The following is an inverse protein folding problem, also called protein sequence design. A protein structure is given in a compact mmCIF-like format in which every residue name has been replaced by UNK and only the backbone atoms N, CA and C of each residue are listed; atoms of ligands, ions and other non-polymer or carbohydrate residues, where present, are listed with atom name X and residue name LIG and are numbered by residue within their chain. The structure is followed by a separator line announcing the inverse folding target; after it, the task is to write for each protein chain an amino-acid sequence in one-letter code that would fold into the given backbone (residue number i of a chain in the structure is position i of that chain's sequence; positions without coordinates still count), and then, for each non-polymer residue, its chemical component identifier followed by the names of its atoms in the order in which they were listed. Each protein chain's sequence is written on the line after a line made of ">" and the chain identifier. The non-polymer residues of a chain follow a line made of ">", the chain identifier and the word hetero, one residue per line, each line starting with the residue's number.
data_IF_474891825111
#
_entry.id   IF_474891825111
#
_cell.length_a   1.000
_cell.length_b   1.000
_cell.length_c   1.000
_cell.angle_alpha   90.00
_cell.angle_beta   90.00
_cell.angle_gamma   90.00
#
_symmetry.space_group_name_H-M   'P 1'
#
loop_
_entity.id
_entity.type
_entity.pdbx_description
1 polymer ?
#
# COMPACT_ATOMS: atom_id res chain seq x y z
N UNK A 1 -5.27 27.60 16.14
CA UNK A 1 -5.16 26.15 15.96
C UNK A 1 -4.41 26.26 14.33
N UNK A 2 -3.47 25.72 14.51
CA UNK A 2 -2.55 25.47 12.63
C UNK A 2 -3.21 24.35 12.32
N UNK A 3 -4.46 24.50 11.07
CA UNK A 3 -4.78 23.24 10.64
C UNK A 3 -3.44 22.39 9.68
N UNK A 4 -2.90 21.26 10.17
CA UNK A 4 -1.29 20.80 9.38
C UNK A 4 -1.85 20.07 8.31
N UNK A 5 -2.07 21.05 7.00
CA UNK A 5 -2.75 19.50 5.57
C UNK A 5 -1.72 19.16 5.68
N UNK A 6 -2.69 17.93 5.24
CA UNK A 6 -2.05 16.59 4.98
C UNK A 6 -1.13 17.23 3.81
N UNK A 7 0.24 17.00 3.82
CA UNK A 7 1.54 17.39 2.60
C UNK A 7 1.49 15.71 1.98
N UNK A 8 0.86 16.32 0.90
CA UNK A 8 1.43 15.91 -0.57
C UNK A 8 2.27 14.68 -0.22
N UNK A 9 2.49 13.63 0.52
CA UNK A 9 3.61 12.20 0.75
C UNK A 9 2.76 11.09 -0.26
N UNK A 10 1.47 11.36 -0.65
CA UNK A 10 0.52 10.94 -1.60
C UNK A 10 1.18 10.88 -2.96
N UNK A 11 1.69 12.48 -3.34
CA UNK A 11 2.00 12.64 -4.89
C UNK A 11 3.00 12.47 -5.37
N UNK A 12 4.21 11.71 -4.27
CA UNK A 12 5.81 11.61 -4.45
C UNK A 12 5.58 10.28 -5.63
N UNK A 13 4.54 9.34 -5.13
CA UNK A 13 4.49 8.02 -6.06
C UNK A 13 3.44 8.33 -7.03
N UNK A 14 2.72 9.35 -7.26
CA UNK A 14 2.21 9.67 -8.48
C UNK A 14 2.55 9.79 -9.99
N UNK A 15 4.04 10.89 -9.43
CA UNK A 15 4.99 11.23 -10.72
C UNK A 15 5.88 10.37 -11.83
N UNK A 16 5.52 8.77 -11.20
CA UNK A 16 5.88 8.19 -12.02
C UNK A 16 4.69 7.97 -13.12
N UNK A 17 3.82 7.85 -13.34
CA UNK A 17 2.56 7.37 -13.98
C UNK A 17 2.10 8.41 -15.10
N UNK A 18 2.87 9.18 -15.82
CA UNK A 18 2.79 9.79 -17.05
C UNK A 18 3.07 9.02 -18.40
N UNK A 19 3.70 7.66 -18.21
CA UNK A 19 4.11 6.59 -19.21
C UNK A 19 2.30 6.27 -19.90
N UNK A 20 2.08 6.45 -21.01
CA UNK A 20 1.11 5.75 -21.88
C UNK A 20 0.98 4.37 -22.03
N UNK A 21 0.06 3.84 -20.88
CA UNK A 21 -0.13 2.41 -20.63
C UNK A 21 -1.01 1.91 -21.56
N UNK A 22 -0.91 0.66 -22.50
CA UNK A 22 -1.89 -0.30 -22.53
C UNK A 22 -2.82 -1.20 -21.55
N UNK A 23 -2.99 -0.67 -20.59
CA UNK A 23 -3.73 -1.58 -19.87
C UNK A 23 -4.59 -2.55 -20.42
N UNK A 24 -4.34 -3.67 -20.42
CA UNK A 24 -5.34 -4.62 -20.61
C UNK A 24 -6.23 -4.36 -19.01
N UNK A 25 -7.45 -3.71 -19.38
CA UNK A 25 -8.64 -3.21 -18.71
C UNK A 25 -8.97 -4.27 -17.74
N UNK A 26 -8.58 -4.71 -16.39
CA UNK A 26 -9.53 -5.99 -15.81
C UNK A 26 -10.25 -6.44 -15.91
N UNK A 27 -11.08 -7.25 -16.41
CA UNK A 27 -12.38 -7.73 -16.26
C UNK A 27 -13.40 -7.30 -15.34
N UNK A 28 -14.44 -6.90 -15.23
CA UNK A 28 -15.34 -6.20 -14.26
C UNK A 28 -15.52 -7.51 -12.70
N UNK A 29 -15.65 -9.17 -13.65
CA UNK A 29 -15.67 -9.81 -12.05
C UNK A 29 -13.90 -9.53 -11.55
N UNK A 30 -13.17 -9.14 -12.00
CA UNK A 30 -12.01 -9.49 -11.27
C UNK A 30 -11.94 -7.78 -10.65
N UNK A 31 -12.60 -6.85 -10.69
CA UNK A 31 -12.97 -5.27 -9.99
C UNK A 31 -14.00 -5.98 -8.72
N UNK A 32 -14.92 -6.62 -9.36
CA UNK A 32 -15.63 -7.36 -8.24
C UNK A 32 -14.61 -8.25 -6.79
N UNK A 33 -14.19 -8.90 -7.69
CA UNK A 33 -13.33 -9.87 -6.46
C UNK A 33 -12.45 -9.28 -6.01
N UNK A 34 -11.60 -7.93 -6.36
CA UNK A 34 -10.95 -7.15 -5.85
C UNK A 34 -11.21 -6.44 -4.27
N UNK A 35 -12.74 -6.03 -5.09
CA UNK A 35 -13.83 -5.71 -4.03
C UNK A 35 -13.80 -6.17 -2.73
N UNK A 36 -14.06 -7.51 -2.90
CA UNK A 36 -14.61 -8.08 -2.16
C UNK A 36 -13.53 -9.03 -1.29
N UNK A 37 -12.43 -9.21 -1.65
CA UNK A 37 -11.17 -9.45 -0.95
C UNK A 37 -10.76 -8.34 -0.25
N UNK A 38 -10.40 -7.16 -0.73
CA UNK A 38 -9.96 -5.88 -0.20
C UNK A 38 -10.73 -6.08 1.61
N UNK A 39 -12.39 -5.72 1.32
CA UNK A 39 -13.54 -5.97 2.47
C UNK A 39 -12.75 -7.16 2.92
N UNK A 40 -12.81 -8.27 2.85
CA UNK A 40 -12.33 -9.50 3.51
C UNK A 40 -10.87 -9.33 4.58
N UNK A 41 -10.35 -8.75 3.37
CA UNK A 41 -8.84 -8.69 4.38
C UNK A 41 -8.97 -7.61 5.17
N UNK A 42 -9.15 -6.51 5.07
CA UNK A 42 -9.50 -5.50 5.90
C UNK A 42 -10.05 -5.53 7.24
N UNK A 43 -11.40 -6.99 7.02
CA UNK A 43 -12.14 -7.30 8.15
C UNK A 43 -10.89 -8.41 8.82
N UNK A 44 -10.18 -9.14 8.30
CA UNK A 44 -9.32 -9.98 9.30
C UNK A 44 -8.10 -9.35 9.90
N UNK A 45 -8.06 -8.09 9.41
CA UNK A 45 -7.01 -6.83 10.30
C UNK A 45 -7.60 -5.73 11.09
N UNK A 46 -9.15 -5.85 11.71
CA UNK A 46 -9.43 -4.78 12.16
C UNK A 46 -9.46 -3.39 11.45
N UNK A 47 -9.10 -3.27 10.60
CA UNK A 47 -9.34 -2.00 9.46
C UNK A 47 -10.44 -1.91 8.88
N UNK A 48 -11.20 -2.14 8.78
CA UNK A 48 -13.09 -1.97 8.38
C UNK A 48 -13.59 -0.29 8.38
N UNK A 49 -12.85 0.31 9.58
CA UNK A 49 -13.39 1.46 9.67
C UNK A 49 -12.11 2.37 8.80
N UNK A 50 -11.14 1.88 8.12
CA UNK A 50 -10.66 2.65 7.14
C UNK A 50 -10.96 2.38 5.93
N UNK A 51 -11.50 0.51 5.42
CA UNK A 51 -12.18 0.34 4.44
C UNK A 51 -13.63 1.27 3.84
N UNK A 52 -14.08 0.98 4.88
CA UNK A 52 -15.54 1.45 4.76
C UNK A 52 -15.38 3.20 4.50
N UNK A 53 -14.50 4.05 4.74
CA UNK A 53 -14.33 5.40 4.26
C UNK A 53 -14.08 6.08 3.06
N UNK A 54 -13.77 4.90 1.86
CA UNK A 54 -13.09 4.87 0.63
C UNK A 54 -14.22 4.15 -0.09
N UNK A 55 -14.64 5.13 -1.25
CA UNK A 55 -15.81 4.58 -2.16
C UNK A 55 -15.07 3.41 -2.81
N UNK A 56 -15.98 2.76 -3.77
CA UNK A 56 -15.57 1.56 -4.43
C UNK A 56 -14.43 1.96 -5.75
N UNK A 57 -14.99 3.44 -6.00
CA UNK A 57 -14.28 3.79 -7.22
C UNK A 57 -12.56 4.00 -6.66
N UNK A 58 -12.93 4.42 -5.24
CA UNK A 58 -11.02 4.84 -4.96
C UNK A 58 -10.71 3.68 -4.81
N UNK A 59 -10.96 2.75 -4.04
CA UNK A 59 -10.36 1.29 -3.62
C UNK A 59 -10.02 1.04 -5.09
N UNK A 60 -10.80 0.58 -6.30
CA UNK A 60 -10.29 0.40 -7.55
C UNK A 60 -9.24 1.28 -7.83
N UNK A 61 -9.26 2.37 -7.75
CA UNK A 61 -8.26 3.52 -8.50
C UNK A 61 -6.82 3.25 -7.36
N UNK A 62 -6.50 3.15 -6.39
CA UNK A 62 -5.58 2.44 -5.71
C UNK A 62 -5.22 1.01 -5.66
N UNK A 63 -5.74 0.34 -6.16
CA UNK A 63 -5.79 -1.12 -6.27
C UNK A 63 -5.03 -1.55 -8.04
N UNK A 64 -5.75 -0.50 -8.72
CA UNK A 64 -5.16 0.01 -9.90
C UNK A 64 -3.54 0.55 -9.88
N UNK A 65 -3.09 1.64 -9.52
CA UNK A 65 -2.09 2.29 -8.53
C UNK A 65 -1.08 1.21 -8.89
N UNK A 66 -1.31 0.12 -7.29
CA UNK A 66 -0.40 -1.00 -6.89
C UNK A 66 0.24 -1.56 -7.78
N UNK A 67 -1.33 -2.00 -8.87
CA UNK A 67 -0.04 -2.99 -9.79
C UNK A 67 0.27 -1.89 -10.99
N UNK A 68 0.47 -0.93 -11.05
CA UNK A 68 1.64 -0.36 -12.21
C UNK A 68 2.50 0.08 -11.18
N UNK A 69 2.57 0.31 -10.01
CA UNK A 69 3.67 0.10 -9.16
C UNK A 69 4.91 -1.29 -9.49
N UNK A 70 4.06 -2.20 -8.84
CA UNK A 70 4.44 -3.60 -9.22
C UNK A 70 5.18 -4.10 -10.66
N UNK A 71 3.72 -3.63 -11.69
CA UNK A 71 4.97 -3.57 -13.17
C UNK A 71 6.06 -3.30 -13.45
N UNK A 72 5.67 -1.78 -13.03
CA UNK A 72 7.13 -1.10 -13.89
C UNK A 72 8.05 -1.02 -12.71
N UNK A 73 7.94 -1.06 -11.37
CA UNK A 73 8.86 -1.31 -10.15
C UNK A 73 10.15 -2.63 -9.52
N UNK A 74 11.29 -1.94 -9.63
CA UNK A 74 12.17 -3.46 -8.94
C UNK A 74 11.27 -3.47 -7.17
N UNK A 75 11.72 -4.63 -7.22
CA UNK A 75 11.66 -4.89 -5.82
C UNK A 75 12.57 -3.79 -4.71
N UNK A 76 13.72 -3.50 -5.06
CA UNK A 76 14.36 -3.12 -4.38
C UNK A 76 13.70 -1.06 -3.76
N UNK A 77 13.69 -0.98 -5.31
CA UNK A 77 12.58 0.67 -5.38
C UNK A 77 11.49 0.57 -5.26
N UNK A 78 10.42 -0.51 -4.64
CA UNK A 78 8.93 -0.71 -4.19
C UNK A 78 9.26 -0.38 -2.85
N UNK A 79 10.26 -1.39 -2.32
CA UNK A 79 10.67 -1.39 -0.64
C UNK A 79 10.90 -0.31 -0.25
N UNK A 80 12.33 0.28 -1.28
CA UNK A 80 12.93 2.14 -0.55
C UNK A 80 11.75 3.27 -0.95
N UNK A 81 10.70 2.94 -1.18
CA UNK A 81 9.57 3.81 -1.60
C UNK A 81 8.54 3.87 -0.11
N UNK A 82 8.54 2.34 0.08
CA UNK A 82 7.74 2.09 1.76
C UNK A 82 8.72 2.40 2.99
N UNK A 83 10.01 2.51 2.95
CA UNK A 83 11.02 2.99 3.73
C UNK A 83 10.88 4.09 4.15
N UNK A 84 11.35 5.05 2.93
CA UNK A 84 11.30 6.41 2.94
C UNK A 84 9.93 7.08 3.29
N UNK A 85 8.61 6.69 2.98
CA UNK A 85 7.14 6.91 3.21
C UNK A 85 6.99 6.67 4.33
N UNK A 86 7.67 5.79 5.45
CA UNK A 86 7.41 5.41 6.84
C UNK A 86 8.28 6.45 7.29
N UNK A 87 9.59 6.81 6.79
CA UNK A 87 10.63 8.00 7.49
C UNK A 87 10.05 9.10 7.27
N UNK A 88 9.15 9.90 6.64
CA UNK A 88 8.61 10.48 6.31
C UNK A 88 7.92 10.92 7.76
N UNK A 89 6.64 10.03 7.75
CA UNK A 89 5.88 9.88 8.74
C UNK A 89 6.43 9.94 10.27
N UNK A 90 7.56 9.60 10.90
CA UNK A 90 7.88 9.65 11.67
C UNK A 90 8.63 11.19 11.45
N UNK A 91 9.47 11.43 11.02
CA UNK A 91 9.67 13.05 10.88
C UNK A 91 9.01 14.07 11.20
N UNK A 92 7.47 13.76 10.32
CA UNK A 92 6.15 14.34 10.79
C UNK A 92 5.72 14.83 11.89
N UNK A 93 5.99 13.19 12.92
CA UNK A 93 5.91 13.82 14.51
C UNK A 93 4.73 12.65 14.53
N UNK A 94 4.25 11.48 13.03
CA UNK A 94 3.09 10.41 13.40
C UNK A 94 3.47 9.82 14.34
N UNK A 95 2.51 9.19 15.01
CA UNK A 95 2.79 8.27 16.08
C UNK A 95 3.10 6.50 15.87
N UNK A 96 3.37 5.95 16.68
CA UNK A 96 4.00 4.31 15.71
C UNK A 96 2.57 3.44 15.37
N UNK A 97 1.38 3.93 16.33
CA UNK A 97 0.31 3.20 15.73
C UNK A 97 -0.36 3.62 14.94
N UNK A 98 -0.46 5.28 14.32
CA UNK A 98 -0.78 5.90 13.38
C UNK A 98 0.32 5.13 11.67
N UNK A 99 1.39 4.79 12.30
CA UNK A 99 2.59 4.35 10.97
C UNK A 99 1.98 3.25 11.05
N UNK A 100 2.04 1.94 11.99
CA UNK A 100 1.60 0.42 11.93
C UNK A 100 0.17 0.38 11.10
N UNK A 101 -1.03 1.22 11.69
CA UNK A 101 -1.93 1.51 10.82
C UNK A 101 -1.88 1.80 9.50
N UNK A 102 -1.40 3.10 8.91
CA UNK A 102 -0.97 3.04 7.24
C UNK A 102 -0.34 1.87 6.97
N UNK A 103 0.80 1.57 7.37
CA UNK A 103 1.63 0.49 7.03
C UNK A 103 0.64 -0.98 6.59
N UNK A 104 -0.24 -1.17 7.69
CA UNK A 104 -1.15 -2.39 6.94
C UNK A 104 -1.97 -2.02 6.04
N UNK A 105 -3.05 -0.62 6.35
CA UNK A 105 -3.54 -0.23 5.20
C UNK A 105 -3.03 -0.37 3.50
N UNK A 106 -1.66 -0.13 3.68
CA UNK A 106 -1.42 -0.43 2.24
C UNK A 106 -0.80 -1.69 1.73
N UNK A 107 -0.61 -2.43 3.24
CA UNK A 107 -0.09 -4.07 2.44
C UNK A 107 -1.65 -4.82 2.08
N UNK A 108 -2.54 -4.38 2.74
CA UNK A 108 -3.59 -4.68 2.56
C UNK A 108 -4.05 -4.46 0.94
N UNK A 109 -4.58 -3.04 0.91
CA UNK A 109 -4.58 -3.21 -0.65
C UNK A 109 -3.85 -3.81 -1.90
N UNK A 110 -2.17 -3.75 -1.31
CA UNK A 110 -1.44 -4.24 -2.70
C UNK A 110 -1.84 -6.18 -2.57
N UNK A 111 -1.91 -6.61 -1.04
CA UNK A 111 -2.01 -7.67 -1.06
C UNK A 111 -3.43 -8.37 -2.10
N UNK A 112 -4.17 -7.72 -1.86
CA UNK A 112 -6.00 -7.26 -3.18
C UNK A 112 -5.07 -7.29 -4.35
N UNK A 113 -4.82 -6.50 -4.73
CA UNK A 113 -4.02 -5.90 -6.21
C UNK A 113 -3.30 -6.98 -6.65
N UNK A 114 -2.44 -7.72 -6.15
CA UNK A 114 -1.92 -8.88 -6.64
C UNK A 114 -2.30 -9.48 -7.06
N UNK A 115 -3.18 -10.26 -5.48
CA UNK A 115 -4.14 -11.17 -5.64
C UNK A 115 -4.91 -11.64 -7.38
N UNK A 116 -6.48 -10.46 -7.02
CA UNK A 116 -7.10 -10.38 -7.90
C UNK A 116 -6.91 -9.77 -9.58
N UNK A 117 -6.15 -8.20 -9.71
CA UNK A 117 -6.05 -7.71 -10.42
C UNK A 117 -4.76 -7.40 -11.17
N UNK A 118 -3.88 -8.36 -10.84
CA UNK A 118 -2.77 -8.32 -11.24
C UNK A 118 -1.32 -9.60 -10.84
N UNK A 119 -1.87 -10.39 -10.67
CA UNK A 119 -1.61 -12.09 -10.51
C UNK A 119 -0.17 -12.46 -10.52
N UNK A 120 0.16 -11.42 -12.32
CA UNK A 120 1.30 -11.81 -12.29
C UNK A 120 2.62 -11.64 -11.53
N UNK A 121 2.29 -10.18 -10.72
CA UNK A 121 3.13 -10.10 -9.47
C UNK A 121 3.11 -10.35 -8.08
N UNK A 122 2.21 -11.30 -7.76
CA UNK A 122 2.30 -12.18 -6.90
C UNK A 122 4.01 -12.27 -6.11
N UNK A 123 4.75 -12.58 -6.97
CA UNK A 123 5.84 -13.01 -6.22
C UNK A 123 6.76 -11.80 -5.87
N UNK A 124 6.71 -10.88 -6.52
CA UNK A 124 6.78 -9.48 -5.76
C UNK A 124 6.82 -9.44 -4.68
N UNK A 125 5.57 -9.31 -4.64
CA UNK A 125 4.81 -8.81 -3.20
C UNK A 125 5.14 -9.57 -2.00
N UNK A 126 5.21 -11.01 -2.19
CA UNK A 126 6.26 -12.23 -1.24
C UNK A 126 7.36 -11.83 -0.80
N UNK A 127 8.09 -11.17 -1.87
CA UNK A 127 9.74 -10.32 -1.37
C UNK A 127 9.82 -9.12 -1.08
N UNK A 128 8.58 -8.81 -1.06
CA UNK A 128 8.35 -7.69 -0.42
C UNK A 128 8.32 -7.20 0.94
N UNK A 129 6.48 -8.40 1.52
CA UNK A 129 6.80 -8.77 3.14
C UNK A 129 7.85 -9.49 3.86
N UNK A 130 8.55 -10.26 2.71
CA UNK A 130 10.02 -10.70 3.18
C UNK A 130 11.02 -9.67 3.93
N UNK A 131 11.19 -8.79 2.88
CA UNK A 131 11.81 -7.51 3.21
C UNK A 131 11.67 -6.86 4.56
N UNK A 132 10.30 -6.90 4.41
CA UNK A 132 10.02 -6.04 5.37
C UNK A 132 10.12 -6.69 6.76
N UNK A 133 9.84 -7.82 7.10
CA UNK A 133 9.61 -9.03 8.27
C UNK A 133 10.78 -8.87 8.61
N UNK A 134 11.58 -9.24 7.60
CA UNK A 134 13.22 -8.89 8.24
C UNK A 134 13.84 -7.35 8.63
N UNK A 135 13.55 -6.63 8.07
CA UNK A 135 13.88 -5.31 8.71
C UNK A 135 13.40 -5.27 9.99
N UNK A 136 11.79 -5.46 10.39
CA UNK A 136 11.68 -5.33 11.84
C UNK A 136 12.24 -6.77 12.61
N UNK A 137 13.06 -7.93 12.28
CA UNK A 137 13.74 -8.40 13.22
C UNK A 137 15.46 -7.88 13.30
N UNK A 138 15.81 -7.12 12.85
CA UNK A 138 17.11 -6.39 12.92
C UNK A 138 17.18 -5.07 13.66
N UNK A 139 15.93 -4.51 14.10
CA UNK A 139 15.76 -3.44 15.06
C UNK A 139 15.67 -3.90 15.98
N UNK A 140 17.12 -4.23 16.72
CA UNK A 140 17.07 -4.38 18.69
C UNK A 140 16.35 -3.57 19.38
N UNK A 141 15.51 -4.22 20.17
CA UNK A 141 14.57 -3.44 21.04
C UNK A 141 15.04 -2.31 21.74
N UNK A 142 15.36 -1.43 21.09
CA UNK A 142 15.79 0.20 21.50
C UNK A 142 14.45 0.76 21.57
N UNK A 143 13.37 0.79 22.11
CA UNK A 143 12.54 1.41 22.51
C UNK A 143 11.21 0.46 23.91
N UNK A 144 12.32 0.24 24.93
CA UNK A 144 12.22 -0.07 26.12
C UNK A 144 12.91 1.10 27.05
N UNK A 145 12.90 2.44 27.05
CA UNK A 145 13.16 3.13 28.38
C UNK A 145 11.85 4.86 28.13
#
# INVERSE_FOLDING_TARGET
>A
MKRKSFPHVFFAVATIATSIFSFSVPSQASEYEYLYELDKLAKQQDLESYSDRLSDSKKLKNGRMYCAIMEDGSIKDIYSAFKETIQNMVQQGYSDRQIDIFTAVQITILHASVKELCPAYGYKFNKIIEALESAKKQQPLKRQR
#
